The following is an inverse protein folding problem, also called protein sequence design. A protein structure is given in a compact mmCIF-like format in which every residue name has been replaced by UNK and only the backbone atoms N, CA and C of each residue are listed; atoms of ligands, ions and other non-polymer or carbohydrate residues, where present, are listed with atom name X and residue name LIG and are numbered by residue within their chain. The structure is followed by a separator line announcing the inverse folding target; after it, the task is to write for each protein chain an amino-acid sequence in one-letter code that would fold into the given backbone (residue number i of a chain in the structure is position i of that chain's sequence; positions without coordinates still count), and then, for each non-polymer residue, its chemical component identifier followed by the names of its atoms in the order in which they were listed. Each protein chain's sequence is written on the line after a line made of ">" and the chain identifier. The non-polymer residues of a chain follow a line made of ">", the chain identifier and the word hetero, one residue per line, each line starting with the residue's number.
data_IF_066877261238
#
_entry.id   IF_066877261238
#
_cell.length_a   1.000
_cell.length_b   1.000
_cell.length_c   1.000
_cell.angle_alpha   90.00
_cell.angle_beta   90.00
_cell.angle_gamma   90.00
#
_symmetry.space_group_name_H-M   'P 1'
#
loop_
_entity.id
_entity.type
_entity.pdbx_description
1 polymer ?
#
# COMPACT_ATOMS: atom_id res chain seq x y z
N UNK A 1 12.05 15.99 3.27
CA UNK A 1 12.10 14.71 2.25
C UNK A 1 11.39 13.78 3.29
N UNK A 2 10.34 12.97 2.97
CA UNK A 2 9.98 11.84 3.89
C UNK A 2 10.77 10.81 3.74
N UNK A 3 10.80 9.92 5.01
CA UNK A 3 11.89 9.00 5.55
C UNK A 3 11.17 7.91 4.59
N UNK A 4 11.83 7.64 3.15
CA UNK A 4 11.46 6.10 2.62
C UNK A 4 12.49 5.11 2.23
N UNK A 5 12.64 3.93 1.97
CA UNK A 5 13.52 2.70 2.50
C UNK A 5 13.16 2.27 1.00
N UNK A 6 14.26 2.05 0.02
CA UNK A 6 14.14 0.72 -0.82
C UNK A 6 14.04 -0.29 -0.34
N UNK A 7 12.87 -1.51 -0.26
CA UNK A 7 13.24 -2.85 -0.30
C UNK A 7 12.75 -3.41 -1.86
N UNK A 8 13.50 -4.53 -1.75
CA UNK A 8 13.75 -5.36 -3.10
C UNK A 8 13.18 -7.01 -2.48
N UNK A 9 12.10 -7.10 -3.07
CA UNK A 9 11.19 -8.47 -2.37
C UNK A 9 10.91 -9.59 -3.31
N UNK A 10 11.88 -10.88 -3.39
CA UNK A 10 11.50 -11.83 -4.48
C UNK A 10 9.76 -12.45 -4.77
N UNK A 11 9.67 -12.81 -5.48
CA UNK A 11 8.13 -12.86 -5.65
C UNK A 11 7.51 -13.95 -4.74
N UNK A 12 5.89 -13.92 -4.54
CA UNK A 12 5.54 -15.03 -3.71
C UNK A 12 5.33 -14.46 -2.28
N UNK A 13 6.37 -13.08 -2.01
CA UNK A 13 5.92 -13.19 -0.23
C UNK A 13 5.35 -12.24 -0.01
N UNK A 14 4.48 -12.31 1.12
CA UNK A 14 3.80 -11.29 1.53
C UNK A 14 4.09 -10.16 2.08
N UNK A 15 3.88 -8.66 1.32
CA UNK A 15 4.29 -7.59 2.01
C UNK A 15 3.66 -7.00 2.73
N UNK A 16 2.66 -7.18 2.85
CA UNK A 16 1.53 -6.40 3.95
C UNK A 16 0.25 -7.78 3.99
N UNK A 17 -0.03 -8.03 5.46
CA UNK A 17 -1.13 -9.03 5.33
C UNK A 17 -1.81 -8.33 5.81
N UNK A 18 -3.47 -9.22 5.44
CA UNK A 18 -4.86 -9.08 6.05
C UNK A 18 -4.30 -8.46 7.68
N UNK A 19 -5.81 -7.94 8.12
CA UNK A 19 -5.93 -7.72 9.81
C UNK A 19 -4.62 -6.84 9.90
N UNK A 20 -3.22 -6.72 9.23
CA UNK A 20 -2.36 -5.83 10.21
C UNK A 20 -2.46 -4.55 10.38
N UNK A 21 -1.91 -4.23 10.90
CA UNK A 21 -1.67 -2.61 11.88
C UNK A 21 -1.27 -1.71 10.09
N UNK A 22 -2.14 -0.80 9.97
CA UNK A 22 -2.00 -0.08 8.41
C UNK A 22 -0.50 1.03 9.25
N UNK A 23 0.26 0.38 9.47
CA UNK A 23 1.41 1.52 9.85
C UNK A 23 2.71 1.83 9.02
N UNK A 24 2.06 1.35 8.03
CA UNK A 24 3.74 1.45 6.63
C UNK A 24 2.54 1.40 5.24
N UNK A 25 2.53 1.86 4.12
CA UNK A 25 2.38 1.70 2.91
C UNK A 25 3.43 1.38 1.92
N UNK A 26 3.27 1.10 0.69
CA UNK A 26 4.48 0.71 -0.60
C UNK A 26 3.54 0.96 -1.72
N UNK A 27 4.80 2.47 -2.25
CA UNK A 27 5.05 2.63 -3.51
C UNK A 27 5.49 1.78 -4.76
N UNK A 28 5.31 0.93 -5.62
CA UNK A 28 5.73 0.04 -6.29
C UNK A 28 6.63 0.58 -7.34
N UNK A 29 7.74 0.41 -7.33
CA UNK A 29 9.04 1.24 -8.05
C UNK A 29 9.06 0.32 -9.67
N UNK A 30 9.11 -0.76 -9.06
CA UNK A 30 9.06 -1.67 -10.11
C UNK A 30 8.53 -3.62 -10.29
N UNK A 31 8.24 -4.17 -10.67
CA UNK A 31 7.65 -5.56 -10.31
C UNK A 31 6.51 -5.32 -10.39
N UNK A 32 5.32 -6.19 -9.78
CA UNK A 32 4.19 -6.28 -9.79
C UNK A 32 3.41 -6.74 -8.48
N UNK A 33 2.65 -6.83 -7.87
CA UNK A 33 2.15 -7.13 -6.42
C UNK A 33 0.68 -7.54 -6.56
N UNK A 34 0.04 -8.73 -6.04
CA UNK A 34 -1.86 -8.99 -6.04
C UNK A 34 -1.78 -9.11 -4.70
N UNK A 35 -2.91 -8.13 -4.98
CA UNK A 35 -3.88 -8.07 -3.76
C UNK A 35 -4.61 -9.27 -3.76
N UNK A 36 -5.03 -10.10 -2.51
CA UNK A 36 -5.29 -11.87 -2.54
C UNK A 36 -6.46 -11.59 -0.91
N UNK A 37 -7.22 -12.47 -1.26
CA UNK A 37 -8.53 -13.10 -0.36
C UNK A 37 -7.90 -14.12 0.58
N UNK A 38 -7.20 -13.80 1.58
CA UNK A 38 -6.46 -14.85 2.04
C UNK A 38 -7.37 -15.55 3.27
N UNK A 39 -8.57 -15.16 3.18
CA UNK A 39 -9.42 -15.80 3.98
C UNK A 39 -10.17 -17.28 3.19
N UNK A 40 -10.09 -17.02 1.79
CA UNK A 40 -10.61 -17.91 1.05
C UNK A 40 -9.64 -19.43 1.10
N UNK A 41 -10.34 -20.52 0.63
CA UNK A 41 -9.26 -21.89 1.02
C UNK A 41 -8.32 -21.52 -0.60
N UNK A 42 -8.35 -21.02 -1.88
CA UNK A 42 -7.77 -20.60 -2.73
C UNK A 42 -7.40 -19.59 -2.81
N UNK A 43 -7.59 -18.78 -1.72
CA UNK A 43 -6.33 -17.34 -2.18
C UNK A 43 -6.82 -16.23 -3.26
N UNK A 44 -8.10 -16.00 -3.49
CA UNK A 44 -8.27 -15.59 -5.01
C UNK A 44 -7.40 -14.06 -5.08
N UNK A 45 -7.09 -14.05 -6.20
CA UNK A 45 -6.42 -12.72 -7.13
C UNK A 45 -8.04 -12.01 -7.23
N UNK A 46 -7.65 -10.46 -6.34
CA UNK A 46 -8.57 -9.67 -6.57
C UNK A 46 -8.21 -8.90 -7.27
N UNK A 47 -7.22 -8.51 -7.41
CA UNK A 47 -6.65 -7.14 -8.24
C UNK A 47 -4.91 -7.44 -8.15
N UNK A 48 -4.30 -6.94 -9.68
CA UNK A 48 -2.82 -6.59 -9.72
C UNK A 48 -2.80 -5.48 -9.79
N UNK A 49 -1.21 -4.77 -9.08
CA UNK A 49 -0.79 -3.46 -9.05
C UNK A 49 0.69 -3.81 -9.77
N UNK A 50 0.98 -2.29 -10.59
CA UNK A 50 2.19 -2.40 -11.41
C UNK A 50 2.71 -0.84 -10.80
N UNK A 51 4.21 -1.48 -11.30
CA UNK A 51 4.72 0.03 -11.09
C UNK A 51 4.26 1.64 -10.90
N UNK A 52 4.67 2.12 -10.10
CA UNK A 52 3.77 3.59 -9.99
C UNK A 52 2.29 3.44 -9.32
N UNK A 53 1.83 2.32 -8.86
CA UNK A 53 0.91 1.97 -8.33
C UNK A 53 1.42 2.55 -6.68
N UNK A 54 0.53 2.42 -5.73
CA UNK A 54 0.42 2.67 -4.20
C UNK A 54 -0.43 1.30 -3.40
N UNK A 55 -0.18 0.74 -2.67
CA UNK A 55 -0.72 -0.48 -1.46
C UNK A 55 -0.78 0.13 -0.50
N UNK A 56 -1.50 -0.06 0.13
CA UNK A 56 -1.77 -0.03 2.15
C UNK A 56 -2.27 1.60 2.33
N UNK A 57 -2.71 2.11 1.07
CA UNK A 57 -2.92 3.49 1.32
C UNK A 57 -4.70 3.40 2.02
N UNK A 58 -4.74 2.41 1.71
CA UNK A 58 -7.13 2.28 1.97
C UNK A 58 -6.68 2.18 3.45
N UNK A 59 -5.77 1.65 4.22
CA UNK A 59 -5.68 1.31 5.96
C UNK A 59 -4.96 2.46 6.12
N UNK A 60 -4.23 2.98 5.43
CA UNK A 60 -3.31 4.28 6.15
C UNK A 60 -4.25 5.71 6.07
N UNK A 61 -4.98 5.36 5.07
CA UNK A 61 -5.62 7.03 5.17
C UNK A 61 -7.21 6.61 5.76
N UNK A 62 -7.81 5.26 5.84
CA UNK A 62 -8.74 5.42 7.32
C UNK A 62 -8.94 5.01 8.42
N UNK A 63 -7.23 4.70 8.88
CA UNK A 63 -6.74 4.43 10.10
C UNK A 63 -7.63 2.72 10.64
N UNK A 64 -7.59 2.13 9.44
CA UNK A 64 -8.23 0.50 9.79
C UNK A 64 -7.44 -0.71 9.47
N UNK A 65 -7.56 -1.60 10.06
CA UNK A 65 -6.57 -2.62 9.83
C UNK A 65 -6.53 -2.99 8.41
N UNK A 66 -5.65 -3.80 7.35
CA UNK A 66 -5.41 -4.07 6.28
C UNK A 66 -6.61 -5.04 5.86
N UNK A 67 -7.37 -4.34 4.90
CA UNK A 67 -8.26 -5.68 4.38
C UNK A 67 -8.06 -6.94 3.60
N UNK A 68 -7.23 -6.22 2.80
CA UNK A 68 -6.45 -8.06 2.32
C UNK A 68 -4.81 -7.97 2.37
N UNK A 69 -4.66 -9.05 2.05
CA UNK A 69 -3.22 -9.53 1.70
C UNK A 69 -2.57 -9.11 0.13
N UNK A 70 -1.62 -8.42 0.23
CA UNK A 70 -0.71 -7.86 -0.75
C UNK A 70 0.50 -8.78 -0.81
N UNK A 71 0.76 -9.39 -1.90
CA UNK A 71 1.37 -10.48 -2.37
C UNK A 71 2.47 -10.66 -3.23
N UNK A 72 3.93 -10.28 -3.49
CA UNK A 72 4.48 -10.18 -5.06
C UNK A 72 3.95 -11.16 -5.79
N UNK A 73 4.07 -10.63 -7.23
CA UNK A 73 4.04 -11.60 -8.21
C UNK A 73 5.02 -11.73 -8.93
N UNK A 74 6.36 -10.70 -8.91
CA UNK A 74 7.40 -10.57 -9.68
C UNK A 74 8.28 -10.19 -8.36
N UNK A 75 9.71 -10.27 -8.78
CA UNK A 75 10.77 -9.44 -7.99
C UNK A 75 10.10 -7.73 -8.10
N UNK A 76 10.36 -7.39 -6.70
CA UNK A 76 9.42 -6.01 -6.68
C UNK A 76 10.25 -5.16 -5.89
N UNK A 77 10.56 -3.90 -6.41
CA UNK A 77 11.18 -3.13 -5.79
C UNK A 77 10.10 -2.17 -4.96
N UNK A 78 10.15 -2.17 -3.74
CA UNK A 78 9.00 -1.38 -3.17
C UNK A 78 9.63 -0.54 -2.49
N UNK A 79 9.07 0.73 -2.70
CA UNK A 79 8.97 2.15 -1.55
C UNK A 79 8.64 2.15 -0.40
N UNK A 80 9.05 1.60 0.66
CA UNK A 80 8.48 1.88 2.18
C UNK A 80 8.55 3.11 2.92
N UNK A 81 6.89 3.99 2.90
CA UNK A 81 6.81 4.52 3.77
C UNK A 81 5.79 4.42 4.93
N UNK A 82 6.24 5.54 5.76
CA UNK A 82 5.14 5.13 7.08
C UNK A 82 3.98 6.04 7.06
N UNK A 83 2.82 5.53 7.16
CA UNK A 83 1.89 6.20 7.37
C UNK A 83 1.44 7.25 7.94
N UNK A 84 2.39 7.63 9.18
CA UNK A 84 2.94 9.17 9.90
C UNK A 84 3.13 10.19 8.73
N UNK A 85 4.08 10.11 8.06
CA UNK A 85 4.68 10.12 7.18
C UNK A 85 4.11 10.94 5.75
N UNK A 86 3.31 9.97 5.56
CA UNK A 86 2.59 10.10 4.32
C UNK A 86 1.37 11.45 5.27
N UNK A 87 0.91 11.48 5.85
CA UNK A 87 -0.71 11.93 6.45
C UNK A 87 0.86 13.30 6.85
N UNK A 88 2.33 13.40 7.41
CA UNK A 88 2.64 14.66 7.47
C UNK A 88 2.66 15.39 6.37
N UNK A 89 3.03 14.39 5.07
CA UNK A 89 3.53 15.20 3.71
C UNK A 89 2.06 15.68 3.04
N UNK A 90 0.82 15.14 3.28
CA UNK A 90 -0.38 15.64 3.06
C UNK A 90 -0.90 16.74 3.70
N UNK A 91 -0.35 17.19 5.12
CA UNK A 91 -0.43 18.42 5.70
C UNK A 91 0.23 19.83 4.96
N UNK A 92 1.15 19.41 4.10
CA UNK A 92 2.42 20.76 3.72
C UNK A 92 1.22 21.41 3.11
N UNK A 93 0.40 20.92 1.96
CA UNK A 93 -0.38 21.39 1.60
C UNK A 93 -1.95 21.25 1.85
N UNK A 94 -2.64 22.17 2.15
CA UNK A 94 -4.18 21.96 3.18
C UNK A 94 -4.85 21.77 2.06
N UNK A 95 -4.96 22.80 0.96
CA UNK A 95 -6.06 22.80 -0.03
C UNK A 95 -5.74 21.40 -0.27
N UNK A 96 -4.90 21.07 -0.88
CA UNK A 96 -4.84 20.01 -1.98
C UNK A 96 -5.28 18.52 -1.36
N UNK A 97 -5.03 18.14 0.06
CA UNK A 97 -5.34 17.34 1.08
C UNK A 97 -6.66 17.76 0.71
N UNK A 98 -7.59 18.40 1.11
CA UNK A 98 -8.91 18.28 1.43
C UNK A 98 -9.24 18.02 -0.50
N UNK A 99 -8.49 17.99 -1.42
CA UNK A 99 -9.28 17.71 -2.44
C UNK A 99 -9.05 16.05 -2.71
N UNK A 100 -7.98 15.36 -2.62
CA UNK A 100 -7.45 14.42 -2.58
C UNK A 100 -8.63 13.37 -1.58
N UNK A 101 -8.80 13.73 -0.10
CA UNK A 101 -9.62 12.73 0.21
C UNK A 101 -10.87 12.98 0.03
N UNK A 102 -11.36 14.10 -0.57
CA UNK A 102 -13.11 14.04 -1.03
C UNK A 102 -12.95 13.50 -2.35
N UNK A 103 -11.79 13.13 -3.27
CA UNK A 103 -11.62 12.02 -4.23
C UNK A 103 -11.55 10.49 -3.93
N UNK A 104 -11.05 10.28 -2.95
CA UNK A 104 -10.90 8.97 -2.39
C UNK A 104 -12.22 8.65 -1.71
N UNK A 105 -12.74 9.04 -1.17
CA UNK A 105 -14.32 8.92 -0.67
C UNK A 105 -15.08 8.80 -1.84
N UNK A 106 -15.14 9.36 -2.95
CA UNK A 106 -15.95 9.18 -4.15
C UNK A 106 -16.49 7.64 -4.77
#
# INVERSE_FOLDING_TARGET
>A
VADMKAEYIPPREDVIMQNESPDELYIIVSGEVEMIESEMENEPTVWTFKSGDMIGEVGALCCRPQSYTYRTKTLSQLLKIRTSNLIEAMKTRQEDNIIMIKNFLQ
#
